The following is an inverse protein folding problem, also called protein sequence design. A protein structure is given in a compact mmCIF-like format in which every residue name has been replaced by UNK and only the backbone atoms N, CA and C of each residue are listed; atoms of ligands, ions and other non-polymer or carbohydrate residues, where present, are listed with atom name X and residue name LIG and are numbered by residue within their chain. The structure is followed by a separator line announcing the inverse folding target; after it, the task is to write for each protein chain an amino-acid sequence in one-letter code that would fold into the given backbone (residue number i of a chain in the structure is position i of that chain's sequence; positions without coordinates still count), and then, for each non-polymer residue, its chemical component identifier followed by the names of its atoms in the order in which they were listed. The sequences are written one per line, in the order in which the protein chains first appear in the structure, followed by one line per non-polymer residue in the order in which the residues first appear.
data_IF_186463744950
#
_entry.id   IF_186463744950
#
_cell.length_a   1.000
_cell.length_b   1.000
_cell.length_c   1.000
_cell.angle_alpha   90.00
_cell.angle_beta   90.00
_cell.angle_gamma   90.00
#
_symmetry.space_group_name_H-M   'P 1'
#
loop_
_entity.id
_entity.type
_entity.pdbx_description
1 polymer ?
#
# COMPACT_ATOMS: atom_id res chain seq x y z
N UNK A 1 -9.79 -19.50 5.44
CA UNK A 1 -10.47 -18.12 6.00
C UNK A 1 -9.52 -17.62 7.23
N UNK A 2 -8.68 -18.67 7.89
CA UNK A 2 -7.40 -18.32 8.86
C UNK A 2 -6.20 -17.42 8.31
N UNK A 3 -5.93 -17.62 7.28
CA UNK A 3 -5.46 -17.34 6.50
C UNK A 3 -5.26 -15.71 5.93
N UNK A 4 -6.49 -15.81 5.75
CA UNK A 4 -7.24 -14.30 4.94
C UNK A 4 -7.20 -13.26 5.91
N UNK A 5 -7.41 -13.66 7.37
CA UNK A 5 -7.92 -12.70 8.22
C UNK A 5 -6.43 -12.54 8.98
N UNK A 6 -5.41 -13.40 9.06
CA UNK A 6 -4.10 -12.95 9.48
C UNK A 6 -3.40 -12.48 8.68
N UNK A 7 -3.42 -12.52 7.33
CA UNK A 7 -3.06 -11.51 6.17
C UNK A 7 -3.69 -10.08 6.47
N UNK A 8 -5.01 -10.08 6.22
CA UNK A 8 -5.88 -8.54 6.73
C UNK A 8 -5.28 -7.95 7.90
N UNK A 9 -4.90 -8.93 9.12
CA UNK A 9 -4.75 -8.15 9.81
C UNK A 9 -3.00 -7.95 10.19
N UNK A 10 -2.38 -8.68 9.84
CA UNK A 10 -0.90 -8.40 9.34
C UNK A 10 -0.66 -6.72 8.65
N UNK A 11 -1.50 -6.73 8.00
CA UNK A 11 -2.05 -5.40 6.49
C UNK A 11 -2.43 -4.14 7.65
N UNK A 12 -3.39 -4.34 8.26
CA UNK A 12 -3.39 -3.62 9.60
C UNK A 12 -2.87 -2.87 10.49
N UNK A 13 -2.16 -4.04 11.10
CA UNK A 13 -0.68 -3.08 11.83
C UNK A 13 0.34 -2.69 10.86
N UNK A 14 0.59 -3.20 9.93
CA UNK A 14 1.63 -2.16 9.17
C UNK A 14 1.31 -0.81 8.76
N UNK A 15 -0.08 -0.41 8.49
CA UNK A 15 -0.59 0.34 7.98
C UNK A 15 -0.71 1.51 9.12
N UNK A 16 -1.94 0.79 10.88
CA UNK A 16 -1.23 1.66 11.49
C UNK A 16 -0.12 1.81 12.23
N UNK A 17 0.96 1.31 12.10
CA UNK A 17 2.02 1.96 12.50
C UNK A 17 2.65 3.41 12.52
N UNK A 18 2.52 3.74 10.57
CA UNK A 18 2.71 4.92 10.51
C UNK A 18 2.32 6.06 11.07
N UNK A 19 0.42 5.97 11.57
CA UNK A 19 -0.15 6.75 12.10
C UNK A 19 0.13 6.66 13.60
N UNK A 20 0.28 6.03 13.83
CA UNK A 20 0.51 5.82 15.71
C UNK A 20 2.09 6.42 16.30
N UNK A 21 3.27 6.20 15.23
CA UNK A 21 4.38 6.50 15.52
C UNK A 21 4.92 7.75 14.99
N UNK A 22 4.51 8.27 13.82
CA UNK A 22 4.79 9.60 13.01
C UNK A 22 3.51 10.01 12.30
N UNK A 23 2.03 10.74 13.01
CA UNK A 23 1.16 11.13 12.97
C UNK A 23 1.29 12.21 11.92
N UNK A 24 2.38 13.26 12.19
CA UNK A 24 2.17 14.10 11.50
C UNK A 24 3.23 13.88 9.82
N UNK A 25 4.16 12.90 9.95
CA UNK A 25 4.42 12.69 8.38
C UNK A 25 3.30 12.29 7.49
N UNK A 26 2.25 11.35 8.02
CA UNK A 26 0.74 11.30 7.07
C UNK A 26 0.37 12.09 6.96
N UNK A 27 0.02 13.36 7.68
CA UNK A 27 -0.90 14.36 7.81
C UNK A 27 -0.06 15.13 6.46
N UNK A 28 1.09 15.53 6.48
CA UNK A 28 2.09 16.15 5.31
C UNK A 28 2.03 15.22 4.33
N UNK A 29 2.10 13.96 3.86
CA UNK A 29 1.73 12.83 2.90
C UNK A 29 0.15 12.79 2.88
N UNK A 30 -0.54 13.30 3.00
CA UNK A 30 -2.22 13.22 2.93
C UNK A 30 -2.55 14.39 2.25
N UNK A 31 -1.89 16.06 2.51
CA UNK A 31 -1.84 16.90 2.32
C UNK A 31 -1.18 17.02 0.31
N UNK A 32 -0.41 16.53 0.10
CA UNK A 32 0.88 16.42 -0.67
C UNK A 32 -0.14 15.38 -1.69
N UNK A 33 -0.59 14.31 -1.47
CA UNK A 33 -1.77 13.32 -2.34
C UNK A 33 -2.72 14.37 -2.98
N UNK A 34 -3.25 15.56 -2.04
CA UNK A 34 -4.24 16.19 -2.28
C UNK A 34 -4.21 17.26 -3.67
N UNK A 35 -2.97 17.66 -3.24
CA UNK A 35 -2.26 18.65 -4.58
C UNK A 35 -1.74 17.93 -5.69
N UNK A 36 -1.38 16.44 -5.73
CA UNK A 36 -0.95 15.77 -6.49
C UNK A 36 -2.38 15.56 -8.14
N UNK A 37 -1.64 16.06 -9.17
CA UNK A 37 -2.71 15.76 -10.33
C UNK A 37 -3.03 14.22 -10.84
N UNK A 38 -4.08 14.50 -11.12
CA UNK A 38 -4.81 13.17 -11.51
C UNK A 38 -4.53 11.61 -12.49
N UNK A 39 -3.01 12.33 -13.38
CA UNK A 39 -2.47 11.66 -13.75
C UNK A 39 -1.31 10.80 -14.04
N UNK A 40 -1.17 12.00 -12.42
CA UNK A 40 0.45 11.20 -12.02
C UNK A 40 -0.07 10.40 -10.48
N UNK A 41 -1.27 10.53 -10.56
CA UNK A 41 -1.73 9.70 -9.31
C UNK A 41 -2.58 8.06 -9.97
N UNK A 42 -2.33 8.02 -11.07
CA UNK A 42 -3.04 6.79 -11.93
C UNK A 42 -1.91 6.10 -12.61
N UNK A 43 -0.65 7.18 -12.82
CA UNK A 43 0.42 6.34 -13.01
C UNK A 43 1.18 5.55 -11.90
N UNK A 44 1.30 6.50 -10.87
CA UNK A 44 1.41 5.47 -9.49
C UNK A 44 0.54 4.39 -9.04
N UNK A 45 -0.70 4.40 -8.76
CA UNK A 45 -1.57 3.26 -9.15
C UNK A 45 -1.28 2.09 -9.95
N UNK A 46 -1.11 2.53 -11.38
CA UNK A 46 -0.98 1.16 -12.16
C UNK A 46 0.63 0.63 -12.03
N UNK A 47 1.31 1.50 -11.50
CA UNK A 47 2.81 1.12 -11.25
C UNK A 47 3.05 -0.12 -9.90
N UNK A 48 2.21 0.37 -8.77
CA UNK A 48 1.78 -0.02 -7.60
C UNK A 48 1.32 -1.11 -8.31
N UNK A 49 0.45 -1.42 -8.96
CA UNK A 49 -0.68 -2.87 -9.39
C UNK A 49 0.03 -3.98 -9.79
N UNK A 50 0.81 -3.55 -10.51
CA UNK A 50 1.84 -3.93 -11.78
C UNK A 50 3.12 -4.84 -11.03
N UNK A 51 3.37 -3.68 -9.87
CA UNK A 51 4.93 -4.28 -8.72
C UNK A 51 3.96 -5.40 -8.23
N UNK A 52 2.71 -5.23 -7.56
CA UNK A 52 2.26 -6.40 -7.00
C UNK A 52 1.71 -7.36 -7.56
N UNK A 53 1.55 -7.60 -9.01
CA UNK A 53 1.16 -8.56 -9.54
C UNK A 53 2.39 -9.52 -9.78
N UNK A 54 3.32 -8.92 -10.49
CA UNK A 54 4.72 -9.29 -10.46
C UNK A 54 4.92 -9.58 -8.95
N UNK A 55 5.13 -9.42 -8.18
CA UNK A 55 5.43 -10.25 -6.79
C UNK A 55 4.56 -11.24 -6.35
N UNK A 56 3.01 -11.24 -6.45
CA UNK A 56 2.28 -12.50 -6.89
C UNK A 56 2.66 -13.22 -7.33
N UNK A 57 2.64 -12.99 -9.18
CA UNK A 57 3.35 -13.67 -9.75
C UNK A 57 4.03 -15.17 -9.36
N UNK A 58 5.88 -14.13 -8.86
CA UNK A 58 6.81 -14.74 -8.46
C UNK A 58 6.44 -15.50 -7.20
N UNK A 59 5.94 -15.16 -6.58
CA UNK A 59 5.50 -16.51 -5.25
C UNK A 59 4.70 -17.48 -5.46
N UNK A 60 4.17 -17.08 -6.06
CA UNK A 60 2.97 -18.19 -6.17
C UNK A 60 2.96 -19.19 -7.45
N UNK A 61 3.80 -18.63 -8.35
CA UNK A 61 4.29 -19.12 -9.88
C UNK A 61 5.72 -19.75 -10.06
N UNK A 62 6.51 -19.22 -9.09
CA UNK A 62 8.30 -19.23 -9.26
C UNK A 62 8.26 -20.74 -7.90
N UNK A 63 7.03 -21.16 -7.66
CA UNK A 63 7.37 -22.14 -6.48
C UNK A 63 6.92 -24.03 -6.67
#
# INVERSE_FOLDING_TARGET
MKLILATLGALLVIEGLPYLLFPGKVKEWSQSVQDANSRGMRIMGLVTVLAGTIIFYLVFFLK
#
